data_IF_863820042648
#
_entry.id   IF_863820042648
#
_cell.length_a   1.000
_cell.length_b   1.000
_cell.length_c   1.000
_cell.angle_alpha   90.00
_cell.angle_beta   90.00
_cell.angle_gamma   90.00
#
_symmetry.space_group_name_H-M   'P 1'
#
loop_
_entity.id
_entity.type
_entity.pdbx_description
1 polymer ?
#
# COMPACT_ATOMS: atom_id res chain seq x y z
N UNK A 1 21.14 14.57 7.50
CA UNK A 1 21.07 13.09 8.03
C UNK A 1 20.03 12.53 7.20
N UNK A 2 20.57 11.71 5.97
CA UNK A 2 19.72 10.86 5.51
C UNK A 2 18.93 9.96 6.10
N UNK A 3 18.01 9.65 6.14
CA UNK A 3 17.24 8.69 6.73
C UNK A 3 17.03 7.63 5.74
N UNK A 4 17.40 6.33 6.63
CA UNK A 4 17.70 4.75 5.79
C UNK A 4 15.93 4.55 5.09
N UNK A 5 14.97 5.41 4.87
CA UNK A 5 13.94 5.25 4.54
C UNK A 5 13.10 5.06 3.34
N UNK A 6 13.94 5.10 2.62
CA UNK A 6 13.28 4.95 1.12
C UNK A 6 14.34 4.11 0.05
N UNK A 7 14.99 3.14 0.80
CA UNK A 7 15.78 2.26 -0.20
C UNK A 7 14.94 1.24 -0.50
N UNK A 8 14.06 1.58 -1.77
CA UNK A 8 13.93 0.01 -2.17
C UNK A 8 14.51 0.10 -3.34
N UNK A 9 15.28 -1.10 -3.45
CA UNK A 9 16.13 -1.38 -4.38
C UNK A 9 15.56 -1.40 -5.90
N UNK A 10 16.02 -0.27 -6.83
CA UNK A 10 15.63 0.35 -8.32
C UNK A 10 14.89 -1.05 -8.70
N UNK A 11 15.94 -2.87 -8.61
CA UNK A 11 15.84 -3.56 -9.41
C UNK A 11 14.15 -4.08 -9.10
N UNK A 12 13.67 -3.74 -8.03
CA UNK A 12 12.12 -4.14 -7.71
C UNK A 12 11.11 -3.26 -7.67
N UNK A 13 11.20 -1.83 -7.80
CA UNK A 13 10.57 -0.80 -8.48
C UNK A 13 9.47 -1.38 -9.57
N UNK A 14 9.73 -2.23 -10.25
CA UNK A 14 8.54 -2.93 -11.12
C UNK A 14 7.68 -3.70 -11.08
N UNK A 15 8.34 -4.54 -9.49
CA UNK A 15 7.88 -5.70 -8.67
C UNK A 15 6.44 -5.45 -7.53
N UNK A 16 6.17 -4.19 -7.52
CA UNK A 16 5.40 -3.83 -6.73
C UNK A 16 4.24 -2.98 -7.47
N UNK A 17 2.94 -3.28 -7.03
CA UNK A 17 1.83 -2.16 -7.62
C UNK A 17 1.70 -1.02 -7.40
N UNK A 18 0.90 0.08 -7.90
CA UNK A 18 0.48 1.15 -7.27
C UNK A 18 -0.17 0.73 -5.57
N UNK A 19 -0.66 1.86 -5.41
CA UNK A 19 -1.44 1.47 -3.99
C UNK A 19 -2.94 1.45 -4.45
N UNK A 20 -3.38 0.16 -3.82
CA UNK A 20 -4.94 -0.32 -4.10
C UNK A 20 -5.84 -0.60 -2.86
N UNK A 21 -6.98 -0.92 -3.20
CA UNK A 21 -7.98 -1.57 -2.42
C UNK A 21 -7.34 -3.22 -2.45
N UNK A 22 -7.34 -3.96 -1.28
CA UNK A 22 -7.24 -4.87 -1.31
C UNK A 22 -8.31 -5.51 -0.04
N UNK A 23 -8.74 -6.92 -0.17
CA UNK A 23 -9.75 -7.48 0.27
C UNK A 23 -8.94 -8.65 1.18
N UNK A 24 -9.17 -8.66 2.52
CA UNK A 24 -9.26 -9.90 3.43
C UNK A 24 -9.84 -10.43 4.04
N UNK A 25 -9.83 -11.35 4.72
CA UNK A 25 -11.02 -12.34 5.46
C UNK A 25 -11.74 -11.58 6.64
N UNK A 26 -10.61 -10.13 7.22
CA UNK A 26 -11.36 -9.31 8.35
C UNK A 26 -11.82 -8.14 7.52
N UNK A 27 -11.66 -7.73 6.52
CA UNK A 27 -12.69 -6.22 5.96
C UNK A 27 -11.19 -6.01 4.89
N UNK A 28 -11.07 -4.76 4.50
CA UNK A 28 -10.83 -4.03 3.26
C UNK A 28 -9.25 -3.24 3.94
N UNK A 29 -8.70 -3.40 2.67
CA UNK A 29 -7.26 -2.40 3.38
C UNK A 29 -6.78 -1.81 1.98
N UNK A 30 -5.50 -1.18 2.13
CA UNK A 30 -5.08 -0.31 0.99
C UNK A 30 -3.33 -0.73 1.56
N UNK A 31 -2.91 -1.32 0.20
CA UNK A 31 -1.51 -1.99 0.01
C UNK A 31 -1.07 -2.06 -1.28
N UNK A 32 -0.39 -2.63 -1.81
CA UNK A 32 0.48 -3.37 -2.34
C UNK A 32 0.33 -4.96 -3.25
N UNK A 33 0.37 -4.97 -4.36
CA UNK A 33 0.67 -6.44 -4.85
C UNK A 33 1.97 -6.73 -5.37
N UNK A 34 2.96 -7.61 -4.29
CA UNK A 34 4.57 -7.99 -5.17
C UNK A 34 4.18 -9.01 -6.02
N UNK A 35 4.73 -8.84 -7.47
CA UNK A 35 5.02 -10.05 -7.79
C UNK A 35 6.49 -10.37 -8.24
N UNK A 36 6.14 -11.68 -8.01
CA UNK A 36 7.73 -12.34 -8.17
C UNK A 36 7.90 -12.42 -9.79
N UNK A 37 9.37 -13.11 -9.81
CA UNK A 37 10.33 -13.51 -11.03
C UNK A 37 9.58 -14.45 -11.75
N UNK A 38 8.00 -15.22 -11.32
CA UNK A 38 7.28 -16.70 -12.18
C UNK A 38 6.49 -15.87 -12.35
N UNK A 39 6.42 -14.50 -11.64
CA UNK A 39 4.54 -13.55 -12.03
C UNK A 39 3.56 -14.07 -10.74
N UNK A 40 4.28 -14.47 -9.80
CA UNK A 40 2.93 -14.80 -9.01
C UNK A 40 2.90 -13.77 -8.57
N UNK A 41 1.82 -13.46 -7.98
CA UNK A 41 1.28 -12.09 -7.14
C UNK A 41 0.76 -12.64 -5.66
N UNK A 42 1.48 -11.69 -4.26
CA UNK A 42 1.14 -11.98 -3.10
C UNK A 42 1.19 -10.55 -2.83
N UNK A 43 0.64 -10.32 -1.53
CA UNK A 43 0.00 -9.05 -0.95
C UNK A 43 1.56 -8.27 -0.27
N UNK A 44 2.09 -7.56 -1.27
CA UNK A 44 3.69 -6.96 -0.87
C UNK A 44 3.90 -6.03 0.26
N UNK A 45 2.99 -5.03 0.59
CA UNK A 45 2.71 -4.01 1.75
C UNK A 45 1.26 -4.13 2.41
N UNK A 46 0.90 -4.01 3.53
CA UNK A 46 -0.13 -3.31 4.42
C UNK A 46 0.24 -1.71 4.27
N UNK A 47 -0.56 -0.62 4.07
CA UNK A 47 -0.18 0.12 4.15
C UNK A 47 -0.84 1.56 5.08
N UNK A 48 -2.39 0.13 5.45
CA UNK A 48 -3.05 0.88 6.13
C UNK A 48 -4.14 -0.47 7.40
N UNK A 49 -4.37 0.54 7.83
CA UNK A 49 -5.87 -0.32 8.80
C UNK A 49 -6.81 -1.13 7.62
N UNK A 50 -8.05 -1.57 9.05
CA UNK A 50 -9.43 -2.68 7.87
C UNK A 50 -9.87 -1.43 7.94
N UNK A 51 -10.80 -1.43 7.05
CA UNK A 51 -12.48 -0.57 6.58
C UNK A 51 -13.18 -2.11 6.44
N UNK A 52 -14.17 -1.28 6.95
CA UNK A 52 -15.41 -2.40 6.79
C UNK A 52 -15.92 -2.67 5.66
N UNK A 53 -15.86 -1.18 4.72
CA UNK A 53 -16.74 -1.66 3.38
C UNK A 53 -15.47 -1.01 2.15
N UNK A 54 -15.55 -1.76 1.05
CA UNK A 54 -14.44 -1.19 -0.23
C UNK A 54 -14.18 0.36 -0.42
N UNK A 55 -15.67 0.82 0.00
CA UNK A 55 -15.94 2.46 -0.37
C UNK A 55 -14.84 3.20 0.58
N UNK A 56 -15.48 2.87 1.78
CA UNK A 56 -14.32 3.51 2.75
C UNK A 56 -12.94 3.84 2.34
N UNK A 57 -12.26 2.33 1.95
CA UNK A 57 -10.98 1.88 1.86
C UNK A 57 -10.75 2.95 0.58
N UNK A 58 -11.21 2.63 -0.26
CA UNK A 58 -11.38 3.43 -1.80
C UNK A 58 -11.20 5.51 -1.44
N UNK A 59 -12.37 5.95 -0.70
CA UNK A 59 -12.23 7.36 -0.19
C UNK A 59 -11.32 7.54 0.33
N UNK A 60 -10.75 6.66 1.65
CA UNK A 60 -8.90 6.70 1.95
C UNK A 60 -8.13 6.56 0.97
N UNK A 61 -8.26 5.76 0.00
CA UNK A 61 -7.21 6.02 -1.06
C UNK A 61 -6.95 7.26 -1.40
N UNK A 62 -8.66 7.88 -2.02
CA UNK A 62 -8.39 8.51 -2.71
C UNK A 62 -8.02 9.97 -2.15
N UNK A 63 -8.31 9.82 -0.86
CA UNK A 63 -7.84 11.09 0.09
C UNK A 63 -6.16 11.54 -0.12
N UNK A 64 -5.51 9.87 0.08
CA UNK A 64 -4.29 9.78 0.50
C UNK A 64 -2.90 9.57 -0.92
N UNK A 65 -3.89 9.60 -1.93
CA UNK A 65 -3.64 9.89 -3.69
C UNK A 65 -3.24 11.46 -3.55
N UNK A 66 -4.15 12.24 -3.20
CA UNK A 66 -4.30 13.64 -3.29
C UNK A 66 -3.46 14.03 -2.56
N UNK A 67 -2.99 13.78 -1.33
CA UNK A 67 -1.75 14.63 -0.29
C UNK A 67 -0.24 14.49 -0.68
N UNK A 68 0.50 15.68 -0.60
CA UNK A 68 2.08 15.49 -1.16
C UNK A 68 2.96 14.45 -0.46
N UNK A 69 2.67 13.70 0.84
CA UNK A 69 3.54 12.93 1.29
C UNK A 69 1.90 11.94 1.93
N UNK A 70 1.55 10.65 1.16
CA UNK A 70 1.32 9.62 1.38
C UNK A 70 1.21 8.43 2.70
N UNK A 71 2.71 8.99 3.00
CA UNK A 71 2.94 8.18 3.70
C UNK A 71 2.63 8.52 5.18
N UNK A 72 2.84 9.75 5.15
CA UNK A 72 2.49 9.73 6.64
C UNK A 72 0.81 9.94 7.19
N UNK A 73 -0.25 9.58 6.22
CA UNK A 73 -1.01 8.81 6.95
C UNK A 73 -1.68 7.42 6.86
N UNK A 74 -0.50 6.49 6.02
CA UNK A 74 -0.32 5.31 5.74
C UNK A 74 0.32 4.55 6.92
N UNK A 75 1.26 5.56 7.80
CA UNK A 75 2.32 4.83 9.00
C UNK A 75 1.39 5.60 10.60
N UNK A 76 0.53 5.92 10.53
CA UNK A 76 -0.30 6.79 11.51
C UNK A 76 -1.41 5.75 12.63
N UNK A 77 -1.32 4.69 12.03
CA UNK A 77 -3.16 3.68 12.85
C UNK A 77 -2.06 2.72 12.76
N UNK A 78 -1.79 2.40 13.91
CA UNK A 78 -1.11 0.88 14.21
C UNK A 78 -2.09 -0.34 14.14
#
# INVERSE_FOLDING_TARGET
MITNADYIEPSQKGRYSPLQVLKSAAGYYIGTIYTDEYGDKEPGSRDSGYFATQEKAQQFLDTVSSVANPQDYLRDHP
#
